data_IF_013780484359
#
_entry.id   IF_013780484359
#
_cell.length_a   1.000
_cell.length_b   1.000
_cell.length_c   1.000
_cell.angle_alpha   90.00
_cell.angle_beta   90.00
_cell.angle_gamma   90.00
#
_symmetry.space_group_name_H-M   'P 1'
#
loop_
_entity.id
_entity.type
_entity.pdbx_description
1 polymer ?
#
# COMPACT_ATOMS: atom_id res chain seq x y z
N UNK A 1 -10.59 2.85 26.09
CA UNK A 1 -10.35 1.60 25.34
C UNK A 1 -11.58 0.89 25.83
N UNK A 2 -12.16 0.80 27.20
CA UNK A 2 -13.31 0.23 26.81
C UNK A 2 -14.54 0.85 26.16
N UNK A 3 -14.62 2.02 26.77
CA UNK A 3 -16.06 2.93 25.46
C UNK A 3 -16.02 2.89 24.30
N UNK A 4 -14.47 2.21 23.87
CA UNK A 4 -14.76 2.81 22.39
C UNK A 4 -14.95 1.07 21.77
N UNK A 5 -14.68 0.03 22.84
CA UNK A 5 -15.05 -1.04 22.76
C UNK A 5 -16.35 -1.24 22.85
N UNK A 6 -17.33 -0.56 24.23
CA UNK A 6 -18.52 -0.83 23.86
C UNK A 6 -19.24 -0.11 22.40
N UNK A 7 -19.10 1.24 22.16
CA UNK A 7 -19.40 1.56 20.77
C UNK A 7 -19.37 0.87 19.64
N UNK A 8 -18.38 0.01 19.32
CA UNK A 8 -18.29 -0.88 18.14
C UNK A 8 -19.08 -1.89 17.89
N UNK A 9 -19.67 -2.64 19.85
CA UNK A 9 -20.18 -3.70 20.06
C UNK A 9 -21.73 -3.47 19.86
N UNK A 10 -21.71 -1.94 20.21
CA UNK A 10 -22.98 -1.48 20.14
C UNK A 10 -23.89 -1.29 18.58
N UNK A 11 -22.48 -0.53 17.71
CA UNK A 11 -23.01 -0.42 16.45
C UNK A 11 -23.21 -2.22 15.42
N UNK A 12 -22.56 -2.90 16.05
CA UNK A 12 -22.92 -4.36 15.52
C UNK A 12 -24.21 -4.85 15.86
N UNK A 13 -24.31 -4.66 17.30
CA UNK A 13 -25.58 -5.49 17.13
C UNK A 13 -26.64 -4.13 17.36
N UNK A 14 -26.79 -2.81 16.42
CA UNK A 14 -27.59 -2.42 16.41
C UNK A 14 -28.62 -2.77 14.67
N UNK A 15 -27.63 -3.05 14.28
CA UNK A 15 -27.80 -3.25 12.56
C UNK A 15 -27.68 -4.96 12.54
N UNK A 16 -28.66 -5.82 11.85
CA UNK A 16 -29.18 -7.15 11.83
C UNK A 16 -28.11 -7.34 10.66
N UNK A 17 -28.05 -6.21 9.60
CA UNK A 17 -27.08 -6.56 8.42
C UNK A 17 -25.65 -6.76 8.82
N UNK A 18 -25.32 -6.29 9.98
CA UNK A 18 -23.67 -6.22 9.97
C UNK A 18 -23.41 -7.92 11.13
N UNK A 19 -24.66 -8.45 11.61
CA UNK A 19 -24.32 -9.76 12.12
C UNK A 19 -24.58 -10.57 11.39
N UNK A 20 -25.47 -10.54 10.13
CA UNK A 20 -25.42 -11.43 8.96
C UNK A 20 -24.13 -11.99 8.09
N UNK A 21 -23.05 -10.52 8.50
CA UNK A 21 -21.56 -10.47 7.66
C UNK A 21 -20.68 -11.39 8.50
N UNK A 22 -20.62 -11.44 10.00
CA UNK A 22 -19.92 -11.92 10.69
C UNK A 22 -20.66 -13.39 10.83
N UNK A 23 -21.76 -13.69 11.09
CA UNK A 23 -22.47 -15.23 11.08
C UNK A 23 -22.42 -16.01 9.91
N UNK A 24 -22.35 -15.11 8.56
CA UNK A 24 -21.78 -16.20 7.10
C UNK A 24 -20.34 -16.13 6.71
N UNK A 25 -19.51 -15.19 7.68
CA UNK A 25 -18.12 -15.28 8.10
C UNK A 25 -17.67 -16.32 8.86
N UNK A 26 -18.43 -17.08 10.52
CA UNK A 26 -18.03 -18.56 11.11
C UNK A 26 -18.78 -19.74 10.59
N UNK A 27 -19.64 -19.06 9.83
CA UNK A 27 -20.21 -20.71 8.97
C UNK A 27 -20.81 -20.20 7.63
N UNK A 28 -20.13 -19.89 6.56
CA UNK A 28 -20.05 -19.92 5.37
C UNK A 28 -21.75 -20.63 4.43
N UNK A 29 -21.46 -22.12 5.22
CA UNK A 29 -22.41 -22.97 4.52
C UNK A 29 -23.97 -23.10 5.07
N UNK A 30 -23.84 -22.05 6.25
CA UNK A 30 -25.49 -22.03 7.35
C UNK A 30 -26.82 -21.23 5.82
N UNK A 31 -25.95 -20.17 4.96
CA UNK A 31 -26.52 -19.64 3.94
C UNK A 31 -25.88 -19.67 2.80
N UNK A 32 -25.70 -20.74 2.00
CA UNK A 32 -24.78 -20.83 1.08
C UNK A 32 -25.21 -20.19 -0.41
N UNK A 33 -26.80 -19.73 -0.61
CA UNK A 33 -27.26 -18.98 -1.36
C UNK A 33 -27.76 -17.63 -1.30
N UNK A 34 -27.31 -16.95 0.45
CA UNK A 34 -26.85 -15.84 0.35
C UNK A 34 -25.71 -15.28 0.69
N UNK A 35 -25.84 -14.56 1.91
CA UNK A 35 -24.72 -14.06 2.89
C UNK A 35 -23.48 -14.58 2.90
N UNK A 36 -23.41 -15.86 2.71
CA UNK A 36 -22.28 -17.19 2.66
C UNK A 36 -22.03 -17.12 0.73
N UNK A 37 -22.76 -16.84 -0.28
CA UNK A 37 -22.48 -16.94 -1.62
C UNK A 37 -21.32 -16.64 -1.75
N UNK A 38 -20.89 -15.01 -1.81
CA UNK A 38 -19.53 -14.21 -2.67
C UNK A 38 -18.48 -15.10 -1.70
N UNK A 39 -18.57 -15.35 -0.96
CA UNK A 39 -16.96 -16.20 -0.03
C UNK A 39 -16.59 -17.36 -0.74
N UNK A 40 -17.68 -18.13 -0.78
CA UNK A 40 -17.65 -19.25 -1.35
C UNK A 40 -17.31 -19.66 -2.26
N UNK A 41 -17.91 -18.85 -3.48
CA UNK A 41 -17.73 -18.70 -4.91
C UNK A 41 -16.11 -17.94 -4.86
N UNK A 42 -15.43 -17.19 -4.35
CA UNK A 42 -14.32 -16.84 -3.85
C UNK A 42 -13.34 -17.30 -3.87
N UNK A 43 -13.19 -18.15 -2.80
CA UNK A 43 -12.69 -19.46 -2.69
C UNK A 43 -12.48 -20.37 -3.96
N UNK A 44 -14.20 -21.02 -4.69
CA UNK A 44 -13.67 -21.68 -5.58
C UNK A 44 -13.11 -21.30 -6.77
N UNK A 45 -12.86 -19.80 -7.22
CA UNK A 45 -12.52 -19.24 -8.22
C UNK A 45 -10.62 -19.36 -7.48
N UNK A 46 -10.51 -19.13 -6.26
CA UNK A 46 -9.19 -19.22 -5.94
C UNK A 46 -8.59 -20.80 -6.39
N UNK A 47 -9.34 -21.05 -5.94
CA UNK A 47 -9.24 -23.06 -5.93
C UNK A 47 -9.03 -23.45 -7.58
N UNK A 48 -9.99 -22.82 -8.49
CA UNK A 48 -9.88 -23.44 -9.78
C UNK A 48 -8.83 -22.71 -10.59
N UNK A 49 -8.00 -21.54 -9.97
CA UNK A 49 -6.84 -20.94 -10.90
C UNK A 49 -5.95 -21.76 -10.63
N UNK A 50 -5.14 -22.62 -9.76
CA UNK A 50 -4.14 -23.45 -9.70
C UNK A 50 -2.89 -22.57 -9.86
N UNK A 51 -1.64 -23.36 -10.22
CA UNK A 51 -0.63 -22.58 -10.54
C UNK A 51 -0.35 -21.52 -11.47
N UNK A 52 -0.46 -21.54 -12.67
CA UNK A 52 -0.13 -20.72 -13.89
C UNK A 52 -1.60 -19.97 -14.46
N UNK A 53 -3.01 -20.47 -13.44
CA UNK A 53 -4.10 -19.82 -13.93
C UNK A 53 -4.89 -20.13 -15.02
N UNK A 54 -5.93 -20.09 -15.71
CA UNK A 54 -7.09 -20.42 -16.34
C UNK A 54 -6.71 -19.79 -17.89
N UNK A 55 -5.72 -18.24 -17.66
CA UNK A 55 -5.70 -17.75 -18.77
C UNK A 55 -6.61 -16.82 -18.69
N UNK A 56 -5.82 -15.23 -19.60
CA UNK A 56 -6.39 -14.51 -19.40
C UNK A 56 -8.18 -14.24 -20.18
N UNK A 57 -9.09 -14.06 -19.04
CA UNK A 57 -10.57 -13.75 -19.72
C UNK A 57 -11.56 -14.49 -20.11
N UNK A 58 -10.48 -16.01 -19.93
CA UNK A 58 -11.28 -18.02 -19.90
C UNK A 58 -11.85 -18.12 -18.15
N UNK A 59 -11.81 -16.93 -17.34
CA UNK A 59 -12.05 -17.16 -16.21
C UNK A 59 -13.87 -17.10 -16.13
N UNK A 60 -14.67 -18.02 -15.60
CA UNK A 60 -16.09 -18.13 -15.52
C UNK A 60 -17.01 -17.78 -14.58
N UNK A 61 -16.03 -16.82 -13.40
CA UNK A 61 -16.57 -16.29 -12.40
C UNK A 61 -16.71 -14.91 -13.40
N UNK A 62 -16.18 -14.50 -14.16
CA UNK A 62 -16.45 -13.15 -14.28
C UNK A 62 -17.65 -12.84 -15.18
N UNK A 63 -18.46 -13.87 -15.59
CA UNK A 63 -19.81 -14.12 -15.79
C UNK A 63 -20.85 -14.50 -15.15
N UNK A 64 -21.39 -13.50 -14.33
CA UNK A 64 -21.93 -13.17 -13.64
C UNK A 64 -22.88 -14.20 -12.18
N UNK A 65 -21.68 -15.03 -11.36
CA UNK A 65 -21.42 -15.88 -10.97
C UNK A 65 -21.28 -15.22 -9.67
N UNK A 66 -20.56 -14.10 -9.91
CA UNK A 66 -19.80 -13.20 -8.08
C UNK A 66 -20.78 -12.42 -7.94
N UNK A 67 -21.65 -11.54 -7.41
CA UNK A 67 -21.80 -10.39 -6.98
C UNK A 67 -20.74 -9.03 -6.29
N UNK A 68 -20.88 -8.26 -7.01
CA UNK A 68 -19.69 -7.55 -7.02
C UNK A 68 -18.38 -7.96 -7.42
N UNK A 69 -18.25 -8.36 -7.92
CA UNK A 69 -16.60 -9.28 -8.55
C UNK A 69 -15.93 -8.30 -8.88
N UNK A 70 -16.66 -7.40 -9.65
CA UNK A 70 -15.55 -5.76 -10.21
C UNK A 70 -15.15 -5.09 -9.41
N UNK A 71 -15.62 -5.20 -7.95
CA UNK A 71 -14.91 -4.01 -7.10
C UNK A 71 -14.84 -4.91 -5.60
N UNK A 72 -15.00 -5.48 -4.88
CA UNK A 72 -14.46 -6.23 -3.30
C UNK A 72 -14.44 -8.22 -3.99
N UNK A 73 -14.52 -8.22 -4.56
CA UNK A 73 -13.78 -9.57 -5.24
C UNK A 73 -12.76 -10.06 -6.13
N UNK A 74 -12.62 -8.46 -6.95
CA UNK A 74 -11.63 -8.18 -8.22
C UNK A 74 -10.18 -9.26 -7.99
N UNK A 75 -9.81 -9.51 -6.23
CA UNK A 75 -8.69 -10.50 -6.51
C UNK A 75 -9.14 -12.01 -6.23
N UNK A 76 -9.95 -12.95 -6.00
CA UNK A 76 -10.59 -14.01 -6.27
C UNK A 76 -10.42 -14.32 -8.04
N UNK A 77 -10.98 -13.14 -8.66
CA UNK A 77 -11.03 -12.86 -10.45
C UNK A 77 -9.06 -12.91 -10.85
N UNK A 78 -8.62 -12.30 -10.24
CA UNK A 78 -6.93 -12.55 -10.85
C UNK A 78 -6.31 -13.32 -10.51
N UNK A 79 -7.01 -14.04 -9.35
CA UNK A 79 -6.63 -15.51 -8.84
C UNK A 79 -6.74 -17.01 -10.09
N UNK A 80 -8.20 -16.58 -10.28
CA UNK A 80 -8.57 -17.48 -11.03
C UNK A 80 -7.83 -17.63 -12.90
N UNK A 81 -7.50 -16.48 -13.22
CA UNK A 81 -6.95 -16.04 -14.54
C UNK A 81 -5.18 -16.22 -14.29
N UNK A 82 -4.99 -15.40 -13.29
CA UNK A 82 -3.11 -15.70 -13.44
C UNK A 82 -2.54 -16.25 -12.42
N UNK A 83 -3.78 -17.41 -11.44
CA UNK A 83 -3.49 -18.47 -10.63
C UNK A 83 -2.41 -17.70 -9.41
N UNK A 84 -1.82 -18.76 -8.62
CA UNK A 84 -1.01 -18.69 -7.30
C UNK A 84 0.53 -17.41 -8.02
N UNK A 85 0.66 -18.30 -9.04
CA UNK A 85 2.16 -17.12 -9.63
C UNK A 85 1.74 -15.41 -9.60
N UNK A 86 0.64 -15.00 -10.13
CA UNK A 86 0.42 -13.76 -10.36
C UNK A 86 -0.40 -13.24 -8.63
N UNK A 87 -0.87 -14.14 -7.97
CA UNK A 87 -1.33 -13.01 -6.69
C UNK A 87 -0.20 -13.11 -5.99
N UNK A 88 0.41 -13.87 -5.50
CA UNK A 88 1.62 -13.87 -5.11
C UNK A 88 2.75 -12.49 -5.40
N UNK A 89 2.68 -12.31 -6.90
CA UNK A 89 3.25 -11.04 -7.43
C UNK A 89 2.81 -9.82 -6.98
N UNK A 90 1.10 -9.32 -6.85
CA UNK A 90 0.28 -8.22 -6.40
C UNK A 90 0.75 -8.69 -5.02
N UNK A 91 0.33 -9.24 -4.32
CA UNK A 91 0.86 -9.29 -2.94
C UNK A 91 2.50 -8.69 -2.16
N UNK A 92 3.17 -9.02 -3.25
CA UNK A 92 4.54 -8.82 -2.81
C UNK A 92 4.87 -7.10 -3.75
N UNK A 93 4.30 -6.66 -4.68
CA UNK A 93 4.11 -5.04 -5.13
C UNK A 93 3.91 -4.36 -3.83
N UNK A 94 2.08 -5.38 -3.22
CA UNK A 94 2.41 -4.08 -2.13
C UNK A 94 3.35 -4.22 -0.82
N UNK A 95 3.92 -5.52 -0.95
CA UNK A 95 4.85 -5.59 0.45
C UNK A 95 6.01 -4.52 0.13
N UNK A 96 6.71 -4.16 -1.37
CA UNK A 96 7.27 -3.75 -1.84
C UNK A 96 6.84 -2.22 -1.53
N UNK A 97 5.99 -1.80 -1.72
CA UNK A 97 5.20 -0.27 -1.49
C UNK A 97 5.20 -0.06 0.11
N UNK A 98 4.87 -1.02 0.68
CA UNK A 98 4.87 -0.91 2.32
C UNK A 98 6.47 -0.60 2.63
N UNK A 99 7.45 -1.38 2.05
CA UNK A 99 8.62 -0.85 2.41
C UNK A 99 9.53 0.10 2.23
N UNK A 100 9.16 0.61 0.65
CA UNK A 100 9.53 2.05 0.20
C UNK A 100 9.07 3.17 1.15
N UNK A 101 7.76 2.98 1.49
CA UNK A 101 6.81 4.19 2.20
C UNK A 101 7.20 4.12 3.05
N UNK A 102 7.67 3.17 3.57
CA UNK A 102 8.40 3.02 4.98
C UNK A 102 9.93 3.97 5.00
N UNK A 103 10.49 3.22 4.31
CA UNK A 103 11.55 3.75 3.55
C UNK A 103 11.69 5.46 3.56
N UNK A 104 11.17 5.53 3.38
CA UNK A 104 10.71 7.57 2.44
C UNK A 104 10.22 7.86 4.24
N UNK A 105 9.63 7.25 4.83
CA UNK A 105 8.69 8.12 6.14
C UNK A 105 10.30 8.10 6.95
N UNK A 106 10.87 7.16 7.55
CA UNK A 106 12.02 6.90 8.68
C UNK A 106 13.67 7.84 7.91
N UNK A 107 13.51 8.01 6.62
CA UNK A 107 14.45 9.26 5.87
C UNK A 107 14.09 10.74 5.93
N UNK A 108 12.65 11.06 6.81
CA UNK A 108 12.29 12.12 6.74
C UNK A 108 12.75 13.22 7.78
N UNK A 109 12.97 14.09 8.13
CA UNK A 109 13.73 14.65 9.08
C UNK A 109 12.76 15.70 9.73
N UNK A 110 11.45 15.93 8.61
CA UNK A 110 10.62 16.45 9.31
C UNK A 110 9.42 15.88 9.93
N UNK A 111 9.13 15.69 11.13
CA UNK A 111 8.26 15.18 11.98
C UNK A 111 7.32 14.47 11.48
N UNK A 112 5.98 16.04 11.12
CA UNK A 112 5.06 16.06 10.44
C UNK A 112 5.04 15.19 8.86
N UNK A 113 5.79 15.39 8.18
CA UNK A 113 6.10 14.80 6.71
C UNK A 113 6.38 13.43 7.08
N UNK A 114 6.97 12.63 8.16
CA UNK A 114 7.30 11.45 8.32
C UNK A 114 6.23 10.88 8.79
N UNK A 115 5.31 11.35 9.44
CA UNK A 115 4.20 10.73 10.07
C UNK A 115 2.87 10.92 8.72
N UNK A 116 2.81 11.85 8.05
CA UNK A 116 1.95 12.04 7.08
C UNK A 116 2.32 11.19 5.58
N UNK A 117 3.85 10.35 5.74
CA UNK A 117 4.45 9.10 4.98
C UNK A 117 4.10 7.87 5.59
N UNK A 118 3.66 7.66 6.76
CA UNK A 118 3.29 6.37 7.40
C UNK A 118 2.38 6.53 7.65
N UNK A 119 1.48 6.92 7.57
CA UNK A 119 -0.04 7.31 7.55
C UNK A 119 -1.06 6.84 6.13
N UNK A 120 -0.36 7.45 5.16
CA UNK A 120 -0.76 7.29 3.99
C UNK A 120 0.00 5.63 3.24
N UNK A 121 0.74 4.95 3.66
CA UNK A 121 1.68 3.92 3.22
C UNK A 121 0.86 3.25 3.77
N UNK A 122 0.74 3.30 5.12
CA UNK A 122 -0.56 2.27 6.05
C UNK A 122 -1.90 2.21 5.28
N UNK A 123 -2.33 2.99 5.51
CA UNK A 123 -3.58 3.29 5.13
C UNK A 123 -4.15 2.30 3.47
N UNK A 124 -3.16 2.55 2.76
CA UNK A 124 -3.32 1.95 1.35
C UNK A 124 -2.61 0.35 1.47
N UNK A 125 -1.55 0.06 2.18
CA UNK A 125 -1.50 -1.35 2.37
C UNK A 125 -2.13 -2.23 3.12
N UNK A 126 -3.14 -1.46 4.17
CA UNK A 126 -3.75 -2.01 5.31
C UNK A 126 -5.09 -2.25 4.30
N UNK A 127 -5.61 -1.23 3.72
CA UNK A 127 -6.78 -1.38 2.52
C UNK A 127 -6.56 -3.39 2.10
N UNK A 128 -5.42 -2.72 1.04
CA UNK A 128 -4.91 -3.91 0.16
C UNK A 128 -4.91 -5.44 1.12
N UNK A 129 -4.78 -5.57 2.30
CA UNK A 129 -4.54 -6.51 3.27
C UNK A 129 -5.72 -6.69 3.88
N UNK A 130 -6.44 -5.97 4.07
CA UNK A 130 -7.64 -6.34 4.20
C UNK A 130 -8.68 -6.74 3.11
N UNK A 131 -8.83 -6.62 1.67
CA UNK A 131 -9.33 -7.38 0.87
C UNK A 131 -9.10 -8.57 0.10
N UNK A 132 -7.17 -8.69 0.20
CA UNK A 132 -6.90 -9.88 0.36
C UNK A 132 -7.59 -10.77 1.40
N UNK A 133 -7.78 -10.58 2.89
CA UNK A 133 -7.86 -11.15 3.77
C UNK A 133 -9.39 -12.03 3.91
N UNK A 134 -10.42 -10.80 3.48
CA UNK A 134 -11.98 -11.19 2.45
C UNK A 134 -11.95 -12.11 1.66
N UNK A 135 -10.95 -11.91 0.46
CA UNK A 135 -11.28 -12.41 -0.52
C UNK A 135 -10.86 -13.97 -0.29
N UNK A 136 -9.95 -14.56 0.74
CA UNK A 136 -9.08 -15.61 0.96
C UNK A 136 -10.18 -16.48 2.36
N UNK A 137 -10.97 -15.42 2.45
CA UNK A 137 -12.07 -16.05 3.83
C UNK A 137 -11.23 -16.10 5.37
N UNK A 138 -10.21 -14.79 5.39
CA UNK A 138 -9.33 -14.67 6.67
C UNK A 138 -10.19 -13.87 7.45
N UNK A 139 -11.11 -13.00 6.68
CA UNK A 139 -11.65 -11.61 7.51
C UNK A 139 -13.19 -11.54 6.94
N UNK A 140 -13.76 -10.87 7.78
CA UNK A 140 -15.78 -10.96 7.74
C UNK A 140 -15.42 -9.96 6.15
N UNK A 141 -16.35 -9.79 5.34
CA UNK A 141 -16.56 -9.03 4.26
C UNK A 141 -17.07 -7.74 4.51
N UNK A 142 -15.89 -6.72 4.41
CA UNK A 142 -15.41 -5.13 4.45
C UNK A 142 -16.22 -4.44 3.42
N UNK A 143 -15.99 -4.91 2.05
CA UNK A 143 -16.58 -4.20 0.78
C UNK A 143 -15.42 -2.71 0.70
N UNK A 144 -14.45 -3.45 1.11
CA UNK A 144 -13.03 -2.24 0.81
C UNK A 144 -12.39 -2.55 -0.77
N UNK A 145 -12.97 -1.83 -1.79
CA UNK A 145 -12.05 -2.16 -2.63
C UNK A 145 -10.74 -2.73 -2.98
N UNK A 146 -10.02 -3.48 -3.77
CA UNK A 146 -8.61 -3.81 -3.84
C UNK A 146 -7.39 -2.09 -4.34
N UNK A 147 -7.10 -1.32 -3.76
CA UNK A 147 -6.76 -0.61 -4.44
C UNK A 147 -5.43 -0.82 -6.00
N UNK A 148 -5.79 0.28 -6.67
CA UNK A 148 -4.74 0.23 -7.59
C UNK A 148 -5.81 -0.44 -8.85
N UNK A 149 -6.14 -1.75 -8.11
CA UNK A 149 -7.28 -2.86 -9.25
C UNK A 149 -8.78 -3.12 -9.39
N UNK A 150 -9.03 -2.53 -8.70
CA UNK A 150 -10.74 -2.36 -8.81
C UNK A 150 -11.35 -1.38 -9.15
N UNK A 151 -12.24 -1.78 -10.23
CA UNK A 151 -13.22 -0.81 -11.24
C UNK A 151 -13.75 -0.12 -9.50
N UNK A 152 -13.27 1.24 -9.70
CA UNK A 152 -13.69 1.97 -8.65
C UNK A 152 -13.63 3.55 -9.08
N UNK A 153 -13.75 4.96 -9.86
CA UNK A 153 -13.76 5.68 -10.20
C UNK A 153 -12.90 6.25 -8.89
N UNK A 154 -13.72 6.51 -7.71
CA UNK A 154 -13.25 7.27 -6.90
C UNK A 154 -12.40 6.59 -5.94
N UNK A 155 -12.31 5.20 -5.70
CA UNK A 155 -11.13 4.72 -5.19
C UNK A 155 -9.77 4.48 -5.68
N UNK A 156 -10.03 4.19 -7.15
CA UNK A 156 -8.51 5.05 -7.56
C UNK A 156 -7.51 6.09 -7.49
N UNK A 157 -9.08 7.14 -7.89
CA UNK A 157 -8.47 8.42 -7.48
C UNK A 157 -7.98 9.23 -6.45
N UNK A 158 -8.45 8.24 -5.11
CA UNK A 158 -8.20 8.28 -3.62
C UNK A 158 -6.62 7.94 -3.96
N UNK A 159 -6.18 6.58 -4.31
CA UNK A 159 -5.46 5.88 -4.24
C UNK A 159 -4.26 6.45 -5.00
N UNK A 160 -4.43 6.88 -5.92
CA UNK A 160 -3.26 7.41 -6.84
C UNK A 160 -3.05 8.99 -6.29
N UNK A 161 -3.92 9.98 -5.58
CA UNK A 161 -3.59 10.73 -4.84
C UNK A 161 -2.74 10.94 -3.27
N UNK A 162 -3.28 9.11 -3.18
CA UNK A 162 -1.87 8.92 -1.77
C UNK A 162 -0.81 8.92 -2.21
N UNK A 163 -0.28 8.26 -3.22
CA UNK A 163 0.77 7.96 -4.38
C UNK A 163 1.33 8.92 -4.45
N UNK A 164 0.98 9.96 -4.99
CA UNK A 164 1.14 11.32 -5.18
C UNK A 164 1.68 11.97 -4.28
N UNK A 165 1.16 12.10 -2.78
CA UNK A 165 1.67 12.92 -1.54
C UNK A 165 2.54 12.06 -1.35
N UNK A 166 2.73 10.67 -1.73
CA UNK A 166 3.76 9.93 -1.02
C UNK A 166 5.40 10.38 -1.57
N UNK A 167 5.24 10.67 -2.90
CA UNK A 167 6.02 11.03 -3.81
C UNK A 167 6.16 12.78 -3.30
N UNK A 168 5.95 13.09 -3.51
CA UNK A 168 5.69 14.97 -2.99
C UNK A 168 6.65 14.70 -1.57
N UNK A 169 6.43 14.17 -0.85
CA UNK A 169 7.62 14.15 0.48
C UNK A 169 8.33 13.18 0.37
N UNK A 170 8.75 12.19 -0.28
CA UNK A 170 10.00 11.73 -1.01
C UNK A 170 10.90 13.09 -1.55
N UNK A 171 10.41 13.55 -2.66
CA UNK A 171 11.13 14.78 -3.17
C UNK A 171 11.76 15.61 -2.27
N UNK A 172 10.69 16.18 -1.27
CA UNK A 172 10.59 17.17 -0.43
C UNK A 172 12.09 16.68 0.67
N UNK A 173 11.96 15.52 0.69
CA UNK A 173 13.37 14.85 1.28
C UNK A 173 14.54 14.39 0.73
N UNK A 174 14.77 14.32 -0.55
CA UNK A 174 16.09 14.57 -1.32
C UNK A 174 16.58 15.88 -1.22
N UNK A 175 15.47 17.21 -1.38
CA UNK A 175 16.22 18.78 -1.45
C UNK A 175 15.90 19.42 -0.68
N UNK A 176 15.70 18.89 0.96
CA UNK A 176 16.63 19.18 2.26
C UNK A 176 17.75 18.79 2.28
N UNK A 177 17.96 17.56 1.69
CA UNK A 177 19.73 16.58 1.56
C UNK A 177 20.37 17.34 0.81
N UNK A 178 20.12 17.86 -0.16
CA UNK A 178 21.18 18.25 -1.07
C UNK A 178 21.43 19.74 -0.89
N UNK A 179 20.27 20.60 0.00
CA UNK A 179 20.50 21.92 0.77
C UNK A 179 21.56 22.08 1.71
N UNK A 180 21.39 20.85 2.21
CA UNK A 180 22.44 20.27 3.64
C UNK A 180 24.01 20.40 3.23
N UNK A 181 23.70 19.74 2.32
CA UNK A 181 25.60 19.59 1.55
C UNK A 181 25.93 20.57 1.02
N UNK A 182 25.28 21.34 0.08
CA UNK A 182 26.00 22.60 0.04
C UNK A 182 26.81 23.53 0.88
N UNK A 183 26.55 23.97 1.82
CA UNK A 183 27.49 24.95 2.24
C UNK A 183 28.81 24.23 2.99
N UNK A 184 28.75 22.96 3.48
CA UNK A 184 29.81 21.32 3.68
C UNK A 184 30.56 22.17 2.08
N UNK A 185 30.30 21.61 1.23
CA UNK A 185 31.15 21.65 0.11
C UNK A 185 31.80 22.91 -0.49
N UNK A 186 30.67 24.33 0.20
CA UNK A 186 31.51 25.61 -0.27
C UNK A 186 32.29 25.96 0.66
N UNK A 187 32.62 25.17 1.94
CA UNK A 187 33.19 25.61 3.09
C UNK A 187 34.56 24.92 2.77
N UNK A 188 34.56 24.03 2.27
CA UNK A 188 35.83 22.92 2.23
C UNK A 188 36.44 23.26 0.53
N UNK A 189 35.67 24.00 -0.40
CA UNK A 189 36.40 25.11 -1.45
C UNK A 189 37.09 26.04 -1.06
N UNK A 190 36.75 26.76 -0.11
CA UNK A 190 37.05 28.20 0.78
C UNK A 190 38.31 27.61 1.11
N UNK A 191 38.33 26.66 1.90
CA UNK A 191 39.56 26.44 2.98
C UNK A 191 40.66 25.79 1.75
N UNK A 192 40.23 24.93 0.75
CA UNK A 192 41.74 24.43 -0.66
C UNK A 192 42.00 25.66 -1.14
N UNK A 193 41.21 26.82 -0.87
CA UNK A 193 41.66 28.21 -1.89
C UNK A 193 42.11 28.58 -0.90
N UNK A 194 41.61 29.07 0.45
CA UNK A 194 42.80 29.79 1.40
C UNK A 194 44.21 29.00 1.83
N UNK A 195 44.22 27.53 1.39
CA UNK A 195 45.87 26.86 1.88
C UNK A 195 46.45 26.84 0.42
N UNK A 196 46.23 26.97 -0.94
CA UNK A 196 46.60 27.17 -2.26
C UNK A 196 46.65 28.88 -2.26
N UNK A 197 46.79 29.72 -1.85
CA UNK A 197 47.37 31.23 -1.63
C UNK A 197 48.07 31.42 -0.36
N UNK A 198 47.89 30.49 0.69
CA UNK A 198 49.30 30.79 1.69
C UNK A 198 51.07 30.30 0.96
N UNK A 199 50.57 28.91 0.41
CA UNK A 199 51.61 28.31 0.13
C UNK A 199 52.06 28.73 -1.27
N UNK A 200 51.27 29.99 -2.42
CA UNK A 200 51.82 30.76 -3.22
C UNK A 200 52.63 32.14 -2.39
N UNK A 201 52.19 32.98 -1.56
CA UNK A 201 52.94 33.40 -0.90
C UNK A 201 54.10 33.17 -0.16
N UNK A 202 54.48 31.81 0.44
CA UNK A 202 55.79 31.20 1.41
C UNK A 202 56.79 31.46 -0.19
N UNK A 203 56.06 30.23 -1.16
CA UNK A 203 57.12 30.34 -2.40
C UNK A 203 57.31 31.60 -3.05
N UNK A 204 56.59 33.12 -2.86
CA UNK A 204 57.46 34.07 -3.45
C UNK A 204 58.29 34.77 -2.30
N UNK A 205 58.24 34.90 -1.11
CA UNK A 205 58.74 35.16 0.17
C UNK A 205 60.03 34.18 0.00
N UNK A 206 60.44 33.29 -0.21
CA UNK A 206 61.66 32.11 -0.11
C UNK A 206 62.48 32.86 -1.54
N UNK A 207 61.40 33.18 -2.77
CA UNK A 207 62.75 34.08 -4.02
C UNK A 207 63.31 34.96 -4.04
N UNK A 208 62.58 36.14 -2.87
CA UNK A 208 63.34 37.09 -2.73
C UNK A 208 64.07 37.69 -1.97
N UNK A 209 64.67 36.22 -0.93
CA UNK A 209 65.74 36.21 -0.26
C UNK A 209 66.90 35.69 -1.34
#
# INVERSE_FOLDING_TARGET
LLSLAMVVVASVLAKPYRLKRITSFLDPDADPQGAGYPAIQSLLAIGSGGLYGRGFGVGHQKYKYLPEAHTDYIFSILAEELGLIGTLCVVFLFMALLYKGCQIALQCRRPYLRYLALGVTFQVCLQAFLNIGVVTGSTPSTGLPLPFISYGGTSLLFSLLSVGLLMNVARSNVALREDCKKPVRRQKKQRKGATLSTSQEESLDAVST
#
